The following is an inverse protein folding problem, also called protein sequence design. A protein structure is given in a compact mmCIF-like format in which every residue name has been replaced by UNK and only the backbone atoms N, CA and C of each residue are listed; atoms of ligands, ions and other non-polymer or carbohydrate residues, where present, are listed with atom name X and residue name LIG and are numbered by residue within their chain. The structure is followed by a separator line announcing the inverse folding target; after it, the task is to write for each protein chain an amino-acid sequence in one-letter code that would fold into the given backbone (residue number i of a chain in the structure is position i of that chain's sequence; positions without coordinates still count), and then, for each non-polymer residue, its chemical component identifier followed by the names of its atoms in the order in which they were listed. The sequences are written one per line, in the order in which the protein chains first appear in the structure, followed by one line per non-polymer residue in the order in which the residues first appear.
data_IF_805076450869
#
_entry.id   IF_805076450869
#
_cell.length_a   1.000
_cell.length_b   1.000
_cell.length_c   1.000
_cell.angle_alpha   90.00
_cell.angle_beta   90.00
_cell.angle_gamma   90.00
#
_symmetry.space_group_name_H-M   'P 1'
#
loop_
_entity.id
_entity.type
_entity.pdbx_description
1 polymer ?
#
# COMPACT_ATOMS: atom_id res chain seq x y z
N UNK A 1 -5.14 10.28 -7.42
CA UNK A 1 -4.12 11.52 -6.39
C UNK A 1 -2.76 11.88 -7.14
N UNK A 2 -2.06 11.23 -8.08
CA UNK A 2 -1.21 11.48 -8.62
C UNK A 2 -1.35 13.15 -9.17
N UNK A 3 -2.27 13.72 -10.12
CA UNK A 3 -2.88 14.90 -11.08
C UNK A 3 -2.52 15.92 -9.62
N UNK A 4 -3.23 15.76 -8.23
CA UNK A 4 -3.01 16.22 -7.84
C UNK A 4 -1.77 16.90 -6.81
N UNK A 5 -0.71 15.54 -6.82
CA UNK A 5 0.42 16.17 -6.18
C UNK A 5 1.54 16.71 -7.51
N UNK A 6 1.17 16.57 -9.05
CA UNK A 6 1.74 16.80 -9.54
C UNK A 6 0.96 17.22 -11.13
N UNK A 7 1.17 18.35 -11.75
CA UNK A 7 0.38 19.11 -13.08
C UNK A 7 1.03 18.10 -14.21
N UNK A 8 2.39 17.60 -14.18
CA UNK A 8 2.95 17.26 -14.51
C UNK A 8 3.64 15.56 -14.53
N UNK A 9 4.22 15.01 -15.18
CA UNK A 9 5.35 13.84 -15.27
C UNK A 9 7.03 14.32 -14.81
N UNK A 10 6.75 13.51 -13.54
CA UNK A 10 8.03 13.94 -12.71
C UNK A 10 9.34 12.72 -12.73
N UNK A 11 10.08 13.98 -13.24
CA UNK A 11 11.53 12.89 -13.53
C UNK A 11 12.08 11.88 -12.22
N UNK A 12 12.09 12.31 -11.05
CA UNK A 12 12.73 11.51 -9.93
C UNK A 12 11.95 11.83 -8.83
N UNK A 13 12.04 10.81 -7.57
CA UNK A 13 11.42 10.95 -6.69
C UNK A 13 12.06 12.11 -5.75
N UNK A 14 13.04 12.83 -5.91
CA UNK A 14 13.25 13.95 -6.03
C UNK A 14 12.51 15.34 -5.52
N UNK A 15 12.29 15.41 -6.98
CA UNK A 15 11.34 16.59 -7.54
C UNK A 15 9.92 16.02 -7.23
N UNK A 16 9.55 15.16 -6.81
CA UNK A 16 7.96 14.85 -6.72
C UNK A 16 7.94 15.03 -5.09
N UNK A 17 9.13 14.54 -4.19
CA UNK A 17 9.10 14.63 -2.89
C UNK A 17 8.11 15.54 -2.57
N UNK A 18 9.00 17.35 -2.68
CA UNK A 18 8.36 18.48 -2.09
C UNK A 18 6.87 18.56 -2.43
N UNK A 19 6.26 18.38 -3.42
CA UNK A 19 5.29 18.25 -3.84
C UNK A 19 4.12 17.59 -3.03
N UNK A 20 4.42 16.45 -2.49
CA UNK A 20 3.73 15.19 -1.62
C UNK A 20 3.99 15.66 -0.29
N UNK A 21 4.89 16.07 -0.10
CA UNK A 21 5.43 16.75 1.32
C UNK A 21 4.55 17.57 1.86
N UNK A 22 4.71 19.06 1.26
CA UNK A 22 3.80 19.85 1.28
C UNK A 22 2.49 19.61 1.41
N UNK A 23 1.73 19.06 0.73
CA UNK A 23 0.39 18.36 0.90
C UNK A 23 0.12 17.50 1.89
N UNK A 24 0.84 16.54 2.54
CA UNK A 24 0.82 15.52 3.14
C UNK A 24 -0.05 15.80 4.44
N UNK A 25 0.11 16.63 4.96
CA UNK A 25 -0.81 16.92 6.34
C UNK A 25 -2.16 17.42 6.23
N UNK A 26 -2.21 17.63 4.92
CA UNK A 26 -3.61 17.63 4.24
C UNK A 26 -4.53 16.19 3.65
N UNK A 27 -3.76 15.40 3.79
CA UNK A 27 -4.51 14.46 3.11
C UNK A 27 -3.72 13.17 3.80
N UNK A 28 -3.04 13.20 4.89
CA UNK A 28 -2.72 12.25 5.76
C UNK A 28 -3.47 12.61 6.98
N UNK A 29 -4.58 12.08 6.74
CA UNK A 29 -5.70 12.07 8.00
C UNK A 29 -6.42 10.64 8.23
N UNK A 30 -7.12 10.85 9.50
CA UNK A 30 -7.91 9.79 9.46
C UNK A 30 -9.47 9.19 8.76
N UNK A 31 -9.52 8.21 8.73
CA UNK A 31 -10.27 7.82 8.21
C UNK A 31 -11.76 8.59 8.61
N UNK A 32 -12.99 8.95 7.95
CA UNK A 32 -14.03 8.85 8.39
C UNK A 32 -14.76 7.96 9.02
N UNK A 33 -15.24 7.55 9.55
CA UNK A 33 -16.15 6.77 10.21
C UNK A 33 -17.50 6.23 9.29
N UNK A 34 -17.48 5.14 9.25
CA UNK A 34 -18.77 4.08 8.66
C UNK A 34 -19.79 4.82 8.65
N UNK A 35 -21.19 5.74 7.83
CA UNK A 35 -22.01 5.72 8.43
C UNK A 35 -23.08 5.32 7.62
N UNK A 36 -23.73 4.82 8.33
CA UNK A 36 -24.95 3.67 7.81
C UNK A 36 -26.34 4.77 6.45
N UNK A 37 -26.67 4.32 5.20
CA UNK A 37 -26.73 5.40 4.74
C UNK A 37 -28.25 5.34 4.42
N UNK A 38 -29.05 6.55 4.93
CA UNK A 38 -30.95 6.24 5.12
C UNK A 38 -30.92 5.36 3.97
N UNK A 39 -30.71 4.92 2.76
CA UNK A 39 -31.45 4.05 2.24
C UNK A 39 -30.86 2.99 1.96
N UNK A 40 -31.95 2.10 2.05
CA UNK A 40 -31.00 0.42 2.11
C UNK A 40 -31.54 0.32 0.79
N UNK A 41 -30.59 -0.88 -0.32
CA UNK A 41 -30.63 -1.28 -1.10
C UNK A 41 -31.40 -2.39 -1.02
N UNK A 42 -32.84 -2.39 -2.28
CA UNK A 42 -33.29 -3.96 -2.63
C UNK A 42 -32.92 -4.80 -3.50
N UNK A 43 -31.80 -4.61 -3.41
CA UNK A 43 -30.67 -5.82 -4.14
C UNK A 43 -30.48 -7.03 -2.91
N UNK A 44 -31.00 -8.03 -3.52
CA UNK A 44 -30.06 -9.04 -2.76
C UNK A 44 -29.27 -9.86 -4.01
N UNK A 45 -28.04 -10.22 -3.34
CA UNK A 45 -27.26 -10.55 -4.32
C UNK A 45 -27.11 -12.29 -4.44
N UNK A 46 -27.34 -12.90 -5.43
CA UNK A 46 -27.22 -14.31 -5.21
C UNK A 46 -26.35 -15.10 -4.21
N UNK A 47 -26.31 -16.13 -4.30
CA UNK A 47 -25.01 -16.77 -3.30
C UNK A 47 -24.42 -17.42 -4.50
N UNK A 48 -22.93 -16.70 -4.42
CA UNK A 48 -21.12 -17.19 -5.08
C UNK A 48 -20.72 -18.18 -4.88
N UNK A 49 -20.85 -19.01 -5.71
CA UNK A 49 -19.81 -20.30 -5.46
C UNK A 49 -18.60 -20.11 -5.81
N UNK A 50 -17.64 -19.63 -4.81
CA UNK A 50 -16.49 -19.27 -4.65
C UNK A 50 -15.40 -20.35 -5.30
N UNK A 51 -15.69 -21.77 -5.40
CA UNK A 51 -15.00 -22.76 -5.73
C UNK A 51 -14.84 -22.59 -7.05
N UNK A 52 -15.81 -22.64 -7.54
CA UNK A 52 -16.47 -22.30 -9.05
C UNK A 52 -15.29 -21.51 -9.72
N UNK A 53 -15.77 -20.17 -8.62
CA UNK A 53 -15.21 -19.21 -9.11
C UNK A 53 -13.67 -18.96 -9.52
N UNK A 54 -12.75 -19.73 -8.68
CA UNK A 54 -11.88 -19.94 -8.82
C UNK A 54 -11.12 -21.05 -9.81
N UNK A 55 -12.18 -21.69 -10.04
CA UNK A 55 -12.03 -22.88 -10.69
C UNK A 55 -11.69 -22.59 -12.21
N UNK A 56 -13.07 -21.86 -13.06
CA UNK A 56 -13.53 -21.29 -13.91
C UNK A 56 -12.85 -19.95 -14.38
N UNK A 57 -11.59 -19.48 -13.67
CA UNK A 57 -10.42 -18.70 -14.16
C UNK A 57 -9.30 -19.09 -14.83
N UNK A 58 -9.42 -18.39 -15.97
CA UNK A 58 -7.84 -18.77 -16.94
C UNK A 58 -6.88 -17.78 -16.55
N UNK A 59 -5.99 -19.06 -15.29
CA UNK A 59 -5.05 -18.56 -14.91
C UNK A 59 -3.81 -19.65 -14.94
N UNK A 60 -2.75 -19.35 -14.91
CA UNK A 60 -1.87 -20.34 -15.04
C UNK A 60 -1.71 -20.92 -14.09
N UNK A 61 -2.02 -22.15 -13.66
CA UNK A 61 -1.57 -23.27 -12.52
C UNK A 61 -0.71 -23.72 -12.05
N UNK A 62 0.39 -23.34 -12.93
CA UNK A 62 1.36 -23.79 -12.23
C UNK A 62 2.62 -23.08 -11.45
N UNK A 63 1.46 -21.88 -11.62
CA UNK A 63 2.05 -20.80 -10.39
C UNK A 63 1.44 -20.93 -9.18
N UNK A 64 1.21 -22.08 -8.09
CA UNK A 64 1.15 -21.85 -6.77
C UNK A 64 1.06 -20.26 -5.82
N UNK A 65 -0.54 -20.63 -5.12
CA UNK A 65 -0.42 -20.04 -3.82
C UNK A 65 1.01 -19.68 -3.13
N UNK A 66 0.73 -18.49 -2.87
CA UNK A 66 2.21 -18.09 -1.51
C UNK A 66 1.85 -18.87 -0.44
N UNK A 67 2.65 -19.34 0.71
CA UNK A 67 2.21 -19.94 1.77
C UNK A 67 2.27 -18.95 3.10
N UNK A 68 3.12 -18.18 2.76
CA UNK A 68 3.43 -16.97 3.92
C UNK A 68 2.27 -15.92 3.83
N UNK A 69 1.92 -15.27 2.79
CA UNK A 69 0.95 -14.07 2.51
C UNK A 69 -0.67 -15.04 2.57
N UNK A 70 -0.97 -14.86 3.19
CA UNK A 70 -2.29 -14.73 3.64
C UNK A 70 -3.48 -14.10 3.08
N UNK A 71 -4.35 -13.84 1.76
CA UNK A 71 -4.53 -12.82 1.57
C UNK A 71 -5.78 -12.38 2.81
N UNK A 72 -6.61 -11.19 2.54
CA UNK A 72 -7.80 -10.44 3.38
C UNK A 72 -7.06 -9.65 4.30
N UNK A 73 -8.04 -8.08 4.74
CA UNK A 73 -7.39 -7.34 5.18
C UNK A 73 -7.05 -7.75 7.18
N UNK A 74 -7.58 -9.16 7.54
CA UNK A 74 -7.03 -9.54 8.67
C UNK A 74 -5.63 -9.70 8.63
N UNK A 75 -5.07 -10.13 7.46
CA UNK A 75 -3.95 -11.11 7.44
C UNK A 75 -2.85 -9.59 7.24
N UNK A 76 -3.31 -8.54 6.38
CA UNK A 76 -2.50 -7.47 6.34
C UNK A 76 -2.29 -6.80 7.53
N UNK A 77 -3.25 -6.65 8.66
CA UNK A 77 -3.32 -6.36 9.84
C UNK A 77 -2.40 -6.80 10.54
N UNK A 78 -2.14 -8.43 10.69
CA UNK A 78 -1.46 -8.97 11.26
C UNK A 78 0.09 -9.03 10.61
N UNK A 79 0.12 -9.24 9.27
CA UNK A 79 1.75 -8.31 9.10
C UNK A 79 2.19 -7.08 9.36
N UNK A 80 1.07 -6.07 9.22
CA UNK A 80 1.40 -4.73 10.02
C UNK A 80 1.84 -4.48 11.54
N UNK A 81 1.04 -5.26 12.53
CA UNK A 81 1.39 -5.72 14.05
C UNK A 81 3.05 -5.87 14.14
N UNK A 82 3.12 -7.54 13.06
CA UNK A 82 4.37 -7.45 12.76
C UNK A 82 5.41 -6.72 12.92
N UNK A 83 5.45 -6.21 11.56
CA UNK A 83 6.27 -5.45 11.39
C UNK A 83 6.59 -3.87 12.22
N UNK A 84 5.52 -3.37 12.33
CA UNK A 84 5.66 -2.38 13.67
C UNK A 84 6.01 -2.87 14.76
N UNK A 85 5.77 -4.24 15.43
CA UNK A 85 6.15 -4.67 16.93
C UNK A 85 8.30 -4.98 16.59
N UNK A 86 8.29 -5.37 15.78
CA UNK A 86 9.86 -6.21 15.17
C UNK A 86 10.63 -5.48 14.83
N UNK A 87 10.78 -5.01 12.92
CA UNK A 87 11.33 -4.74 12.50
C UNK A 87 11.18 -3.25 11.79
N UNK A 88 10.11 -2.99 12.19
CA UNK A 88 10.73 -1.09 12.34
C UNK A 88 11.79 -0.65 12.48
N UNK A 89 11.77 -0.63 13.89
CA UNK A 89 13.27 0.04 14.51
C UNK A 89 13.95 -0.59 13.53
N UNK A 90 14.55 -1.25 13.12
CA UNK A 90 16.16 -1.68 11.86
C UNK A 90 15.76 -1.85 10.48
N UNK A 91 14.15 -1.16 10.48
CA UNK A 91 13.55 -1.43 8.65
C UNK A 91 15.16 -0.33 8.02
N UNK A 92 15.30 1.49 8.22
CA UNK A 92 16.01 2.46 7.82
C UNK A 92 17.92 1.78 7.59
N UNK A 93 18.10 0.72 8.06
CA UNK A 93 19.48 0.73 8.13
C UNK A 93 19.04 -0.74 7.60
N UNK A 94 18.44 -1.74 7.58
CA UNK A 94 18.24 -3.21 6.92
C UNK A 94 17.67 -3.92 5.64
N UNK A 95 16.93 -2.49 5.31
CA UNK A 95 16.00 -2.81 4.02
C UNK A 95 16.73 -2.70 2.97
N UNK A 96 17.96 -2.63 2.76
CA UNK A 96 19.03 -3.31 1.92
C UNK A 96 19.70 -4.51 2.07
N UNK A 97 19.83 -5.02 3.15
CA UNK A 97 20.63 -6.26 3.18
C UNK A 97 19.56 -7.69 3.03
N UNK A 98 19.35 -8.70 1.60
CA UNK A 98 18.85 -9.55 1.90
C UNK A 98 18.85 -10.61 2.70
N UNK A 99 19.68 -10.52 3.53
CA UNK A 99 19.75 -11.79 4.85
C UNK A 99 19.02 -11.98 6.04
N UNK A 100 18.30 -10.07 5.82
CA UNK A 100 17.75 -9.50 7.47
C UNK A 100 16.28 -9.35 6.84
N UNK A 101 15.37 -9.79 7.84
CA UNK A 101 14.26 -9.92 7.91
C UNK A 101 13.67 -7.91 8.07
N UNK A 102 14.05 -7.48 7.61
CA UNK A 102 13.82 -6.28 7.81
C UNK A 102 12.41 -5.23 7.19
N UNK A 103 11.73 -5.98 6.19
CA UNK A 103 10.90 -4.73 5.30
C UNK A 103 9.70 -5.23 5.90
N UNK A 104 8.82 -4.47 5.59
CA UNK A 104 7.24 -4.40 5.87
C UNK A 104 6.73 -6.03 5.47
N UNK A 105 6.93 -6.34 4.01
CA UNK A 105 6.40 -7.48 3.61
C UNK A 105 4.86 -7.25 2.85
N UNK A 106 4.29 -5.94 3.20
CA UNK A 106 2.83 -5.45 2.71
C UNK A 106 2.41 -5.66 1.53
N UNK A 107 3.50 -5.43 0.55
CA UNK A 107 3.07 -5.54 -0.82
C UNK A 107 2.32 -6.50 -1.48
N UNK A 108 2.03 -7.85 -1.16
CA UNK A 108 1.18 -8.74 -1.35
C UNK A 108 -0.58 -7.89 -1.28
N UNK A 109 -0.49 -7.01 0.14
CA UNK A 109 -2.15 -6.83 0.24
C UNK A 109 -2.45 -5.42 0.11
N UNK A 110 -0.86 -4.62 -0.48
CA UNK A 110 -1.51 -3.11 -1.40
C UNK A 110 -1.65 -3.08 -2.82
N UNK A 111 -1.27 -4.69 -3.55
CA UNK A 111 -1.23 -4.47 -4.43
C UNK A 111 -2.61 -5.06 -4.78
N UNK A 112 -3.65 -5.53 -4.22
CA UNK A 112 -5.19 -6.58 -4.22
C UNK A 112 -5.95 -5.00 -3.52
N UNK A 113 -5.91 -4.23 -3.03
CA UNK A 113 -6.06 -2.95 -2.07
C UNK A 113 -6.87 -3.46 -0.62
N UNK A 114 -6.05 -4.49 -0.42
CA UNK A 114 -6.75 -5.28 1.01
C UNK A 114 -6.41 -4.79 2.40
N UNK A 115 -5.83 -3.41 2.45
CA UNK A 115 -5.16 -2.64 3.57
C UNK A 115 -4.88 -1.59 2.58
N UNK A 116 -5.38 -0.54 3.13
CA UNK A 116 -5.27 0.85 2.60
C UNK A 116 -4.09 1.41 3.06
N UNK A 117 -2.99 2.08 2.08
CA UNK A 117 -1.73 2.45 2.37
C UNK A 117 -1.26 3.79 3.25
N UNK A 118 -2.31 4.42 3.09
CA UNK A 118 -2.73 5.81 3.71
C UNK A 118 -3.20 5.23 5.43
N UNK A 119 -3.64 4.07 5.97
CA UNK A 119 -3.74 3.56 7.09
C UNK A 119 -2.53 2.82 7.72
N UNK A 120 -1.60 2.42 6.83
CA UNK A 120 -0.59 1.62 7.24
C UNK A 120 0.60 2.90 7.33
N UNK A 121 0.54 4.06 6.69
CA UNK A 121 1.31 4.93 7.28
C UNK A 121 0.66 6.06 8.44
N UNK A 122 -0.60 6.36 8.74
CA UNK A 122 -0.72 6.26 10.29
C UNK A 122 -0.22 5.77 10.95
N UNK A 123 -0.48 4.53 10.84
CA UNK A 123 -0.02 3.75 12.21
C UNK A 123 1.69 4.01 12.19
N UNK A 124 1.90 3.66 11.17
CA UNK A 124 3.50 3.50 10.85
C UNK A 124 4.27 5.17 11.71
N UNK A 125 3.33 6.39 11.12
CA UNK A 125 3.81 7.88 12.03
C UNK A 125 3.73 7.92 13.71
N UNK A 126 2.67 6.80 14.28
CA UNK A 126 2.43 7.26 15.57
C UNK A 126 3.84 6.50 16.43
N UNK A 127 4.67 5.70 15.24
CA UNK A 127 5.97 5.32 16.06
C UNK A 127 7.53 6.45 15.76
N UNK A 128 6.99 7.57 15.14
CA UNK A 128 7.59 8.41 14.40
C UNK A 128 8.90 8.91 16.40
N UNK A 129 7.82 8.87 17.64
CA UNK A 129 8.93 9.09 18.70
C UNK A 129 10.06 8.23 19.27
N UNK A 130 10.03 7.17 18.75
CA UNK A 130 10.90 5.79 19.01
C UNK A 130 11.87 5.50 17.66
N UNK A 131 11.09 5.81 16.44
CA UNK A 131 11.90 5.12 15.64
C UNK A 131 11.89 5.76 14.16
N UNK A 132 12.02 7.26 14.27
CA UNK A 132 12.21 8.71 13.73
C UNK A 132 12.64 8.21 12.25
N UNK A 133 14.08 7.56 11.84
CA UNK A 133 14.59 7.69 10.94
C UNK A 133 13.45 6.39 9.91
N UNK A 134 13.68 5.00 10.37
CA UNK A 134 12.73 4.37 9.93
C UNK A 134 11.26 4.39 9.62
N UNK A 135 10.93 5.56 10.31
CA UNK A 135 9.47 6.04 10.03
C UNK A 135 9.23 6.42 8.79
N UNK A 136 10.23 7.69 8.53
CA UNK A 136 10.13 8.49 7.31
C UNK A 136 10.98 7.09 6.38
N UNK A 137 12.04 6.74 6.55
CA UNK A 137 12.56 5.74 5.82
C UNK A 137 11.25 5.28 4.81
N UNK A 138 10.13 4.36 5.86
CA UNK A 138 9.08 3.54 5.52
C UNK A 138 8.14 4.64 4.40
N UNK A 139 7.40 5.76 5.01
CA UNK A 139 6.79 7.09 4.05
C UNK A 139 7.52 7.68 2.93
N UNK A 140 8.52 7.55 2.73
CA UNK A 140 9.33 7.75 1.48
C UNK A 140 9.32 7.04 0.52
N UNK A 141 9.23 5.13 1.04
CA UNK A 141 9.07 3.83 -0.09
C UNK A 141 7.57 3.88 0.08
N UNK A 142 6.70 4.20 0.60
CA UNK A 142 5.76 3.72 0.93
C UNK A 142 4.64 4.59 0.09
N UNK A 143 5.10 6.18 0.09
CA UNK A 143 4.08 7.36 -0.03
C UNK A 143 4.92 7.99 -1.73
N UNK A 144 5.93 8.32 -1.60
CA UNK A 144 6.92 8.95 -2.65
C UNK A 144 6.85 8.33 -3.58
N UNK A 145 7.68 7.43 -3.49
CA UNK A 145 8.41 6.21 -4.67
C UNK A 145 7.06 5.73 -5.27
N UNK A 146 5.89 5.17 -4.24
CA UNK A 146 4.59 4.74 -4.70
C UNK A 146 3.36 5.75 -5.96
N UNK A 147 3.30 7.12 -5.29
CA UNK A 147 2.94 7.99 -5.81
C UNK A 147 3.35 8.41 -7.53
N UNK A 148 5.09 8.42 -7.51
CA UNK A 148 6.02 8.77 -8.40
C UNK A 148 5.58 7.45 -9.35
N UNK A 149 5.34 6.39 -9.13
CA UNK A 149 5.66 5.66 -10.21
C UNK A 149 4.00 5.19 -10.67
N UNK A 150 2.73 5.75 -10.24
CA UNK A 150 1.16 6.25 -10.68
C UNK A 150 1.71 7.65 -11.72
N UNK A 151 2.60 8.61 -10.80
CA UNK A 151 2.94 9.76 -11.61
C UNK A 151 3.52 9.30 -13.42
N UNK A 152 4.65 8.43 -13.00
CA UNK A 152 5.10 8.01 -14.76
C UNK A 152 4.13 6.99 -15.50
N UNK A 153 3.48 6.13 -14.72
CA UNK A 153 2.19 5.29 -15.81
C UNK A 153 1.18 6.38 -16.00
N UNK A 154 0.69 7.74 -15.24
CA UNK A 154 -0.73 8.48 -15.76
C UNK A 154 0.07 8.87 -17.07
N UNK A 155 1.07 9.96 -17.01
CA UNK A 155 1.60 10.93 -17.90
C UNK A 155 2.23 10.43 -18.85
N UNK A 156 3.18 8.99 -19.11
CA UNK A 156 3.81 7.97 -19.78
C UNK A 156 2.47 7.40 -20.68
N UNK A 157 2.43 7.68 -21.87
CA UNK A 157 1.23 6.29 -23.02
C UNK A 157 1.77 5.42 -23.12
N UNK A 158 3.09 5.38 -23.00
CA UNK A 158 3.92 4.41 -23.42
C UNK A 158 5.12 3.72 -22.39
N UNK A 159 4.56 3.36 -21.04
CA UNK A 159 5.36 3.02 -19.86
C UNK A 159 6.08 1.53 -19.95
N UNK A 160 5.48 1.13 -20.88
CA UNK A 160 5.71 -0.55 -21.26
C UNK A 160 5.90 -1.07 -22.26
N UNK A 161 6.36 0.57 -23.48
CA UNK A 161 6.62 0.03 -24.97
C UNK A 161 8.13 0.04 -24.80
N UNK A 162 8.89 -1.47 -25.06
CA UNK A 162 10.59 -1.75 -25.53
C UNK A 162 10.61 -1.50 -27.11
#
# INVERSE_FOLDING_TARGET
SCWVASDKQEYSARTIRNKINSKLGEYLTEFPPIIKHPYTAKFEPESIDWDEAIVSREADKNVGPVDWARPGYDNALKMLKSFLDQRLKVFATKRNDPTKDALSNLSPWFHFGQISVQRVALCVQEHKGKHTESVNAFLEEAIVRRELADNFCFYCEHYDSI
#
